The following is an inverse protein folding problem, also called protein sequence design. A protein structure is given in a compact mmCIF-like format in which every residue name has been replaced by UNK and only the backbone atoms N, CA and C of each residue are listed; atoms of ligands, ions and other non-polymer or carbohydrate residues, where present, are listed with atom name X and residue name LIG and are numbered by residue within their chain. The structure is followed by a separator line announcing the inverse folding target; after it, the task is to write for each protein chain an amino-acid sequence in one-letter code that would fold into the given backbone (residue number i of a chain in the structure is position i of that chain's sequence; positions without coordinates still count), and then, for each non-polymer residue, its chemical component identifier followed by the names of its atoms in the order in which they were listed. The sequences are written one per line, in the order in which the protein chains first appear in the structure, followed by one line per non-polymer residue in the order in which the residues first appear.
data_IF_202520488223
#
_entry.id   IF_202520488223
#
_cell.length_a   1.000
_cell.length_b   1.000
_cell.length_c   1.000
_cell.angle_alpha   90.00
_cell.angle_beta   90.00
_cell.angle_gamma   90.00
#
_symmetry.space_group_name_H-M   'P 1'
#
loop_
_entity.id
_entity.type
_entity.pdbx_description
1 polymer ?
#
# COMPACT_ATOMS: atom_id res chain seq x y z
N UNK A 1 29.43 -15.26 26.71
CA UNK A 1 29.37 -16.27 25.74
C UNK A 1 27.86 -16.92 25.78
N UNK A 2 27.71 -16.06 24.43
CA UNK A 2 26.27 -16.67 24.31
C UNK A 2 25.93 -16.67 22.62
N UNK A 3 26.78 -15.76 21.81
CA UNK A 3 26.44 -15.53 20.75
C UNK A 3 26.72 -16.32 19.60
N UNK A 4 27.22 -17.79 19.86
CA UNK A 4 27.39 -19.02 18.81
C UNK A 4 26.28 -19.71 18.33
N UNK A 5 25.10 -19.63 18.80
CA UNK A 5 24.04 -20.44 19.05
C UNK A 5 23.26 -20.05 17.82
N UNK A 6 23.13 -18.90 17.29
CA UNK A 6 21.95 -18.08 16.90
C UNK A 6 22.27 -18.21 15.38
N UNK A 7 23.43 -18.21 14.82
CA UNK A 7 24.08 -18.05 12.90
C UNK A 7 24.10 -20.26 12.61
N UNK A 8 23.92 -20.94 13.55
CA UNK A 8 24.12 -22.23 13.24
C UNK A 8 22.48 -22.44 13.09
N UNK A 9 21.25 -22.13 13.37
CA UNK A 9 19.99 -22.69 13.33
C UNK A 9 19.48 -21.53 12.30
N UNK A 10 19.76 -20.08 11.75
CA UNK A 10 19.68 -20.03 10.41
C UNK A 10 20.03 -20.51 8.89
N UNK A 11 20.96 -21.26 9.06
CA UNK A 11 21.75 -22.42 8.10
C UNK A 11 20.89 -23.16 7.78
N UNK A 12 20.15 -23.71 9.00
CA UNK A 12 19.38 -24.93 9.10
C UNK A 12 18.20 -24.73 8.29
N UNK A 13 17.40 -23.33 8.64
CA UNK A 13 15.93 -23.37 8.52
C UNK A 13 15.91 -22.65 6.63
N UNK A 14 17.24 -22.28 5.92
CA UNK A 14 17.30 -22.27 4.62
C UNK A 14 17.33 -23.57 4.09
N UNK A 15 18.19 -24.22 4.46
CA UNK A 15 18.26 -25.72 4.14
C UNK A 15 16.83 -26.34 4.20
N UNK A 16 16.30 -26.09 4.94
CA UNK A 16 14.58 -26.79 4.94
C UNK A 16 13.94 -25.96 3.79
N UNK A 17 13.78 -24.94 3.72
CA UNK A 17 13.05 -24.52 2.64
C UNK A 17 12.76 -24.54 1.26
N UNK A 18 14.52 -24.94 0.97
CA UNK A 18 14.98 -25.54 -0.49
C UNK A 18 14.32 -26.88 -0.76
N UNK A 19 13.76 -28.12 0.44
CA UNK A 19 13.24 -29.09 0.11
C UNK A 19 12.04 -28.97 -0.70
N UNK A 20 11.28 -28.07 -0.49
CA UNK A 20 9.63 -28.63 -0.68
C UNK A 20 9.16 -28.31 -2.11
N UNK A 21 10.34 -27.81 -2.95
CA UNK A 21 9.70 -27.75 -4.15
C UNK A 21 10.00 -29.02 -5.27
N UNK A 22 9.69 -29.76 -4.75
CA UNK A 22 9.93 -30.91 -5.84
C UNK A 22 8.89 -31.53 -7.10
N UNK A 23 7.61 -30.95 -6.05
CA UNK A 23 6.35 -31.56 -6.58
C UNK A 23 4.99 -30.61 -7.62
N UNK A 24 6.17 -30.08 -8.53
CA UNK A 24 5.39 -29.32 -9.70
C UNK A 24 5.30 -29.83 -10.57
N UNK A 25 3.54 -29.91 -11.28
CA UNK A 25 3.56 -30.61 -12.60
C UNK A 25 4.23 -30.21 -13.47
N UNK A 26 4.24 -31.22 -14.32
CA UNK A 26 4.73 -30.38 -15.45
C UNK A 26 3.99 -29.42 -16.65
N UNK A 27 4.72 -28.04 -16.76
CA UNK A 27 3.98 -27.27 -17.66
C UNK A 27 3.53 -27.78 -18.81
N UNK A 28 2.14 -27.56 -18.97
CA UNK A 28 1.77 -27.71 -20.52
C UNK A 28 2.61 -26.96 -21.18
N UNK A 29 2.48 -27.71 -22.64
CA UNK A 29 3.49 -26.53 -23.65
C UNK A 29 2.06 -25.70 -24.30
N UNK A 30 2.16 -24.45 -24.11
CA UNK A 30 1.63 -23.35 -24.78
C UNK A 30 1.79 -23.41 -26.32
N UNK A 31 0.68 -23.40 -27.23
CA UNK A 31 1.27 -23.65 -28.13
C UNK A 31 1.93 -22.14 -29.27
N UNK A 32 3.24 -22.73 -30.02
CA UNK A 32 3.80 -21.70 -31.17
C UNK A 32 2.96 -20.52 -31.99
N UNK A 33 3.07 -19.37 -31.45
CA UNK A 33 2.37 -18.42 -32.63
C UNK A 33 3.18 -18.81 -33.75
N UNK A 34 2.73 -19.48 -34.76
CA UNK A 34 3.13 -19.05 -35.94
C UNK A 34 3.68 -17.58 -36.79
N UNK A 35 4.84 -17.36 -37.07
CA UNK A 35 5.90 -16.73 -37.54
C UNK A 35 4.78 -16.56 -38.66
N UNK A 36 3.99 -15.51 -39.55
CA UNK A 36 4.25 -14.91 -40.91
C UNK A 36 3.06 -13.30 -40.90
N UNK A 37 4.15 -12.53 -40.72
CA UNK A 37 3.80 -10.77 -41.29
C UNK A 37 4.84 -10.22 -41.68
N UNK A 38 5.66 -9.96 -42.56
CA UNK A 38 6.48 -9.39 -43.15
C UNK A 38 6.40 -7.94 -42.84
N UNK A 39 6.85 -7.27 -42.02
CA UNK A 39 7.00 -5.46 -41.73
C UNK A 39 8.61 -5.07 -42.04
N UNK A 40 8.70 -4.45 -43.09
CA UNK A 40 9.93 -4.00 -43.30
C UNK A 40 9.82 -2.91 -42.45
N UNK A 41 10.15 -2.47 -41.51
CA UNK A 41 10.56 -1.08 -40.81
C UNK A 41 12.28 -0.79 -40.93
N UNK A 42 12.55 0.44 -41.49
CA UNK A 42 13.85 0.97 -41.37
C UNK A 42 14.33 0.70 -39.96
N UNK A 43 15.74 1.03 -39.21
CA UNK A 43 16.41 1.47 -38.10
C UNK A 43 16.47 2.76 -39.01
N UNK A 44 16.44 3.92 -37.67
CA UNK A 44 17.08 5.11 -37.80
C UNK A 44 16.27 6.45 -38.50
N UNK A 45 15.23 6.05 -36.90
CA UNK A 45 14.26 7.65 -35.98
C UNK A 45 14.24 7.75 -34.94
N UNK A 46 14.96 7.53 -34.38
CA UNK A 46 14.48 7.98 -32.79
C UNK A 46 15.32 9.88 -33.10
N UNK A 47 14.22 11.02 -32.99
CA UNK A 47 14.26 12.04 -32.70
C UNK A 47 14.90 12.35 -31.61
N UNK A 48 16.03 13.07 -31.02
CA UNK A 48 17.06 12.98 -29.57
C UNK A 48 16.05 14.29 -28.93
N UNK A 49 14.22 14.49 -29.54
CA UNK A 49 13.64 15.48 -29.14
C UNK A 49 12.81 15.53 -28.30
N UNK A 50 12.74 14.92 -26.70
CA UNK A 50 12.05 14.56 -26.14
C UNK A 50 13.07 14.89 -24.71
N UNK A 51 13.66 15.25 -24.66
CA UNK A 51 14.42 15.36 -23.42
C UNK A 51 14.48 16.46 -22.78
N UNK A 52 13.18 17.80 -23.37
CA UNK A 52 13.42 18.89 -23.15
C UNK A 52 11.70 19.09 -23.07
N UNK A 53 10.94 17.90 -22.73
CA UNK A 53 9.64 18.71 -21.81
C UNK A 53 9.83 18.98 -20.73
N UNK A 54 10.01 20.12 -20.23
CA UNK A 54 10.03 20.67 -18.70
C UNK A 54 8.32 20.61 -18.46
N UNK A 55 8.52 19.59 -17.74
CA UNK A 55 7.30 18.89 -16.57
C UNK A 55 6.78 19.50 -15.52
N UNK A 56 7.67 20.76 -15.53
CA UNK A 56 6.51 21.69 -14.52
C UNK A 56 5.04 21.85 -15.33
N UNK A 57 4.75 21.32 -15.37
CA UNK A 57 3.11 21.59 -15.36
C UNK A 57 2.42 22.49 -13.97
N UNK A 58 2.05 23.35 -13.93
CA UNK A 58 1.66 24.07 -12.71
C UNK A 58 0.78 23.21 -11.65
N UNK A 59 1.65 22.89 -10.75
CA UNK A 59 0.57 22.15 -9.61
C UNK A 59 -0.64 22.89 -9.53
N UNK A 60 -1.49 22.95 -10.55
CA UNK A 60 -2.63 23.43 -9.80
C UNK A 60 -3.09 23.08 -8.81
N UNK A 61 -3.01 24.09 -8.04
CA UNK A 61 -2.92 23.29 -6.14
C UNK A 61 -4.90 23.55 -6.18
N UNK A 62 -5.28 22.03 -6.64
CA UNK A 62 -6.36 21.53 -6.44
C UNK A 62 -6.59 21.87 -4.69
N UNK A 63 -5.83 22.40 -3.84
CA UNK A 63 -5.69 22.18 -2.33
C UNK A 63 -6.41 23.95 -2.47
N UNK A 64 -6.28 25.30 -3.48
CA UNK A 64 -6.47 26.19 -3.52
C UNK A 64 -8.24 26.40 -3.28
N UNK A 65 -8.53 25.75 -4.36
CA UNK A 65 -9.98 25.99 -4.51
C UNK A 65 -11.22 25.14 -3.67
N UNK A 66 -10.26 24.35 -2.78
CA UNK A 66 -11.26 23.77 -1.36
C UNK A 66 -11.28 24.84 -0.31
N UNK A 67 -11.82 26.27 -0.54
CA UNK A 67 -11.75 27.18 -0.16
C UNK A 67 -12.54 26.37 1.75
N UNK A 68 -12.61 26.72 2.38
CA UNK A 68 -13.15 25.94 4.35
C UNK A 68 -14.34 26.30 4.04
N UNK A 69 -14.89 25.68 3.39
CA UNK A 69 -16.86 25.16 3.85
C UNK A 69 -15.83 24.10 5.11
N UNK A 70 -16.49 24.80 6.16
CA UNK A 70 -16.77 24.11 7.92
C UNK A 70 -16.89 22.57 7.05
N UNK A 71 -16.24 21.81 6.55
CA UNK A 71 -16.05 20.22 6.93
C UNK A 71 -15.44 20.36 8.34
N UNK A 72 -16.38 20.19 9.19
CA UNK A 72 -16.25 19.36 10.49
C UNK A 72 -15.18 18.13 10.01
N UNK A 73 -13.91 18.46 10.01
CA UNK A 73 -13.72 16.69 9.75
C UNK A 73 -13.50 15.88 11.00
N UNK A 74 -14.30 15.54 10.74
CA UNK A 74 -15.03 14.72 11.82
C UNK A 74 -13.90 13.59 11.78
N UNK A 75 -12.04 13.75 12.80
CA UNK A 75 -11.57 13.34 12.82
C UNK A 75 -12.02 11.61 13.49
N UNK A 76 -11.09 10.77 12.78
CA UNK A 76 -11.55 9.24 13.02
C UNK A 76 -12.17 8.99 14.67
N UNK A 77 -12.04 10.08 15.43
CA UNK A 77 -12.09 9.73 16.93
C UNK A 77 -13.31 9.69 17.38
N UNK A 78 -14.51 10.26 16.36
CA UNK A 78 -15.95 10.13 16.02
C UNK A 78 -17.57 8.94 15.78
N UNK A 79 -15.98 8.05 15.02
CA UNK A 79 -16.50 6.57 14.67
C UNK A 79 -17.65 5.98 15.91
N UNK A 80 -18.28 5.25 15.85
CA UNK A 80 -19.01 4.72 16.59
C UNK A 80 -18.05 3.24 17.56
N UNK A 81 -18.18 2.82 18.68
CA UNK A 81 -17.64 2.03 19.15
C UNK A 81 -17.61 0.35 18.47
N UNK A 82 -19.05 0.19 18.18
CA UNK A 82 -19.22 -1.12 17.54
C UNK A 82 -18.46 -1.04 16.09
N UNK A 83 -18.87 0.13 15.60
CA UNK A 83 -18.29 -0.12 14.17
C UNK A 83 -16.22 -0.24 14.15
N UNK A 84 -16.00 0.49 14.97
CA UNK A 84 -14.27 0.08 15.45
C UNK A 84 -13.95 -1.30 15.87
N UNK A 85 -14.91 -2.22 16.92
CA UNK A 85 -15.07 -3.43 17.05
C UNK A 85 -15.22 -4.06 15.64
N UNK A 86 -16.06 -4.19 15.19
CA UNK A 86 -16.78 -4.91 13.74
C UNK A 86 -15.36 -4.41 12.32
N UNK A 87 -14.43 -3.45 12.34
CA UNK A 87 -13.34 -3.53 11.94
C UNK A 87 -12.64 -4.46 12.51
N UNK A 88 -11.88 -4.18 13.48
CA UNK A 88 -11.10 -5.09 14.33
C UNK A 88 -11.59 -6.25 14.10
N UNK A 89 -12.24 -6.95 14.31
CA UNK A 89 -12.87 -8.21 14.22
C UNK A 89 -12.96 -8.63 12.73
N UNK A 90 -13.44 -8.26 11.66
CA UNK A 90 -12.89 -8.58 10.78
C UNK A 90 -11.23 -8.44 9.94
N UNK A 91 -10.48 -7.65 10.44
CA UNK A 91 -9.05 -7.50 10.44
C UNK A 91 -8.86 -9.16 10.91
N UNK A 92 -8.94 -9.44 12.00
CA UNK A 92 -8.27 -10.60 12.77
C UNK A 92 -8.65 -11.87 12.14
N UNK A 93 -10.43 -12.01 11.86
CA UNK A 93 -11.05 -12.89 10.54
C UNK A 93 -10.17 -13.06 9.68
N UNK A 94 -9.95 -12.16 8.51
CA UNK A 94 -9.06 -11.84 7.34
C UNK A 94 -7.19 -12.58 7.94
N UNK A 95 -6.91 -11.97 9.02
CA UNK A 95 -5.53 -12.89 8.97
C UNK A 95 -5.84 -14.53 9.52
N UNK A 96 -6.75 -14.51 9.97
CA UNK A 96 -6.87 -15.81 10.31
C UNK A 96 -7.12 -17.10 9.29
N UNK A 97 -7.74 -16.27 8.60
CA UNK A 97 -8.73 -16.85 7.14
C UNK A 97 -7.36 -17.12 6.24
N UNK A 98 -6.05 -16.43 5.83
CA UNK A 98 -4.97 -15.98 5.24
C UNK A 98 -5.80 -15.23 3.60
N UNK A 99 -7.04 -14.68 3.79
CA UNK A 99 -7.58 -14.75 3.01
C UNK A 99 -7.22 -13.28 2.38
N UNK A 100 -5.98 -12.65 2.14
CA UNK A 100 -5.63 -11.07 2.06
C UNK A 100 -6.45 -10.65 0.63
N UNK A 101 -7.40 -11.18 0.55
CA UNK A 101 -8.48 -10.33 -1.15
C UNK A 101 -9.26 -9.80 0.04
N UNK A 102 -9.58 -10.78 0.71
CA UNK A 102 -10.86 -9.52 1.95
C UNK A 102 -10.30 -9.07 2.60
N UNK A 103 -9.69 -7.63 2.46
CA UNK A 103 -9.80 -6.46 3.18
C UNK A 103 -10.93 -5.83 4.38
N UNK A 104 -10.84 -5.70 5.29
CA UNK A 104 -12.25 -5.03 5.75
C UNK A 104 -12.71 -3.61 5.03
N UNK A 105 -12.44 -3.09 3.80
CA UNK A 105 -12.31 -2.15 3.00
C UNK A 105 -14.47 -2.12 2.87
N UNK A 106 -14.77 -0.68 3.45
CA UNK A 106 -15.73 -0.74 2.94
C UNK A 106 -16.96 -1.02 4.33
N UNK A 107 -16.55 -1.42 5.19
CA UNK A 107 -17.52 -1.84 6.44
C UNK A 107 -17.81 -0.29 7.24
N UNK A 108 -16.89 0.54 7.55
CA UNK A 108 -17.11 1.93 7.58
C UNK A 108 -18.13 2.64 6.64
N UNK A 109 -18.35 2.35 5.20
CA UNK A 109 -18.93 2.84 4.17
C UNK A 109 -20.10 2.31 4.50
N UNK A 110 -20.28 1.14 4.78
CA UNK A 110 -21.62 0.66 5.06
C UNK A 110 -22.15 1.02 6.21
N UNK A 111 -22.29 1.77 6.77
CA UNK A 111 -22.69 2.67 7.71
C UNK A 111 -23.24 3.61 7.56
N UNK A 112 -22.76 4.18 6.23
CA UNK A 112 -22.98 5.98 5.75
C UNK A 112 -24.76 5.44 5.77
N UNK A 113 -25.45 6.89 6.31
CA UNK A 113 -27.13 7.32 6.36
C UNK A 113 -27.39 6.97 4.92
N UNK A 114 -28.51 6.33 4.76
CA UNK A 114 -29.07 5.83 3.63
C UNK A 114 -29.77 6.86 2.51
N UNK A 115 -29.78 8.57 3.44
CA UNK A 115 -29.57 9.49 2.80
C UNK A 115 -28.26 10.35 2.27
N UNK A 116 -27.25 10.47 1.80
CA UNK A 116 -26.01 9.84 1.39
C UNK A 116 -26.50 10.06 -0.21
N UNK A 117 -27.33 10.91 -0.39
CA UNK A 117 -27.45 11.11 -2.00
C UNK A 117 -26.32 11.97 -3.42
N UNK A 118 -26.14 12.66 -2.65
CA UNK A 118 -24.80 13.47 -3.34
C UNK A 118 -23.54 12.58 -3.14
N UNK A 119 -22.89 13.25 -4.32
CA UNK A 119 -21.52 12.76 -4.82
C UNK A 119 -20.66 13.50 -3.37
N UNK A 120 -21.37 14.54 -2.60
CA UNK A 120 -20.12 15.16 -1.80
C UNK A 120 -20.52 14.06 -0.36
N UNK A 121 -21.42 13.99 -0.18
CA UNK A 121 -22.33 12.61 1.19
C UNK A 121 -21.46 11.61 0.77
N UNK A 122 -20.96 11.11 -0.71
CA UNK A 122 -20.34 9.68 -0.50
C UNK A 122 -18.90 9.78 -0.54
N UNK A 123 -18.58 10.97 -1.09
CA UNK A 123 -16.85 11.21 -0.82
C UNK A 123 -16.16 11.20 0.48
N UNK A 124 -17.42 12.32 1.34
CA UNK A 124 -17.54 12.32 2.51
C UNK A 124 -17.44 11.08 3.75
N UNK A 125 -18.58 9.94 3.34
CA UNK A 125 -18.23 8.88 3.56
C UNK A 125 -16.97 7.76 3.76
N UNK A 126 -16.22 8.23 1.83
CA UNK A 126 -15.60 7.03 1.71
C UNK A 126 -14.22 8.02 3.04
N UNK A 127 -14.48 9.31 3.42
CA UNK A 127 -13.38 9.86 4.01
C UNK A 127 -13.52 9.26 5.54
N UNK A 128 -14.30 8.73 6.16
CA UNK A 128 -14.05 8.63 7.33
C UNK A 128 -13.46 7.10 7.62
N UNK A 129 -13.44 6.45 6.62
CA UNK A 129 -13.09 5.38 6.72
C UNK A 129 -11.28 5.51 5.76
N UNK A 130 -11.22 6.53 5.15
CA UNK A 130 -10.08 6.77 4.93
C UNK A 130 -9.21 7.20 6.20
N UNK A 131 -9.62 8.08 6.99
CA UNK A 131 -9.44 8.15 8.48
C UNK A 131 -9.15 7.10 9.20
N UNK A 132 -10.28 6.40 9.34
CA UNK A 132 -9.57 5.18 10.20
C UNK A 132 -8.34 4.43 9.66
N UNK A 133 -8.37 3.92 8.13
CA UNK A 133 -7.16 3.22 8.06
C UNK A 133 -5.73 4.15 7.73
N UNK A 134 -6.12 5.68 7.87
CA UNK A 134 -4.59 6.45 8.02
C UNK A 134 -4.06 7.01 9.61
N UNK A 135 -5.24 6.75 10.37
CA UNK A 135 -4.80 6.44 12.05
C UNK A 135 -3.99 5.12 12.29
N UNK A 136 -4.69 4.00 11.38
CA UNK A 136 -3.50 3.27 12.06
C UNK A 136 -2.33 2.76 10.91
N UNK A 137 -2.31 3.29 9.48
CA UNK A 137 -0.87 3.54 9.48
C UNK A 137 -0.03 4.17 9.85
N UNK A 138 -0.47 5.39 10.11
CA UNK A 138 0.36 6.06 11.29
C UNK A 138 0.99 5.27 12.13
N UNK A 139 0.50 4.81 13.21
CA UNK A 139 1.03 4.17 14.04
C UNK A 139 1.46 2.66 13.92
N UNK A 140 1.36 2.36 12.51
CA UNK A 140 1.85 0.89 12.48
C UNK A 140 3.24 1.58 11.49
N UNK A 141 3.44 2.55 10.54
CA UNK A 141 5.18 3.40 10.54
C UNK A 141 5.90 3.88 11.75
N UNK A 142 4.88 4.29 12.51
CA UNK A 142 5.84 4.91 14.10
C UNK A 142 6.14 3.57 14.40
N UNK A 143 5.34 2.55 14.77
CA UNK A 143 5.76 1.41 15.43
C UNK A 143 7.01 0.50 14.48
N UNK A 144 6.97 0.07 13.54
CA UNK A 144 7.87 -0.02 12.85
C UNK A 144 9.08 0.04 12.17
N UNK A 145 8.85 2.15 12.11
CA UNK A 145 10.28 2.92 12.38
C UNK A 145 10.84 2.54 13.70
N UNK A 146 10.51 2.54 14.96
CA UNK A 146 10.78 2.14 16.39
C UNK A 146 11.75 0.69 15.94
N UNK A 147 11.10 -0.23 15.76
CA UNK A 147 11.69 -1.57 15.44
C UNK A 147 12.74 -1.28 14.67
N UNK A 148 12.74 -0.55 13.57
CA UNK A 148 14.00 -0.97 12.49
C UNK A 148 14.89 -0.22 13.15
N UNK A 149 14.93 1.10 13.72
CA UNK A 149 15.79 1.68 14.45
C UNK A 149 16.57 1.01 15.67
N UNK A 150 15.61 -0.15 16.64
CA UNK A 150 16.16 -0.76 17.50
C UNK A 150 17.47 -1.63 17.20
N UNK A 151 17.06 -2.13 15.52
CA UNK A 151 18.15 -3.11 14.72
C UNK A 151 19.10 -2.54 14.38
N UNK A 152 18.91 -1.57 13.91
CA UNK A 152 20.42 -0.91 13.12
C UNK A 152 21.01 -0.32 14.03
N UNK A 153 20.87 -0.32 15.26
CA UNK A 153 21.52 0.45 16.75
C UNK A 153 22.63 -0.96 16.59
N UNK A 154 21.31 -2.81 17.32
CA UNK A 154 22.01 -3.72 17.34
C UNK A 154 23.19 -4.12 16.27
N UNK A 155 22.68 -3.60 15.35
CA UNK A 155 23.89 -4.37 14.23
C UNK A 155 24.99 -3.47 13.50
N UNK A 156 24.29 -1.56 14.01
CA UNK A 156 25.49 -0.85 14.00
C UNK A 156 26.83 -0.72 14.67
N UNK A 157 26.72 -1.58 16.41
CA UNK A 157 27.71 -1.71 17.09
C UNK A 157 28.83 -3.10 16.20
N UNK A 158 28.03 -3.30 15.70
CA UNK A 158 28.96 -4.63 15.46
C UNK A 158 29.85 -4.46 14.14
N UNK A 159 29.49 -3.60 13.57
CA UNK A 159 30.63 -3.43 12.42
C UNK A 159 30.02 -3.79 11.13
N UNK A 160 29.24 -4.65 11.17
CA UNK A 160 28.90 -5.82 9.73
C UNK A 160 28.14 -5.50 9.06
N UNK A 161 26.98 -4.04 8.78
CA UNK A 161 26.63 -3.87 8.03
C UNK A 161 26.17 -2.74 7.71
N UNK A 162 26.42 -1.59 6.82
CA UNK A 162 26.93 -0.17 6.23
C UNK A 162 24.82 -0.10 5.79
N UNK A 163 23.96 -0.26 6.14
CA UNK A 163 22.69 -0.57 5.52
C UNK A 163 22.07 -0.34 5.78
N UNK A 164 21.28 1.25 6.92
CA UNK A 164 20.41 1.71 7.58
C UNK A 164 18.47 1.24 6.95
N UNK A 165 18.28 0.26 7.60
CA UNK A 165 17.17 -0.45 7.26
C UNK A 165 16.02 0.74 7.95
N UNK A 166 16.36 1.50 8.47
CA UNK A 166 15.24 3.09 9.15
C UNK A 166 15.22 3.46 7.54
N UNK A 167 16.31 3.88 7.10
CA UNK A 167 16.14 4.97 6.25
C UNK A 167 16.05 3.81 4.70
N UNK A 168 15.68 2.81 4.94
CA UNK A 168 15.36 2.24 3.63
C UNK A 168 13.88 2.08 4.19
N UNK A 169 13.45 1.78 5.31
CA UNK A 169 11.91 2.20 5.46
C UNK A 169 11.04 3.21 4.91
N UNK A 170 12.19 4.61 5.81
CA UNK A 170 11.38 5.48 5.26
C UNK A 170 11.17 5.91 3.76
N UNK A 171 12.50 5.13 2.65
CA UNK A 171 12.26 5.90 1.37
C UNK A 171 11.10 4.97 0.87
N UNK A 172 11.10 3.73 1.18
CA UNK A 172 10.07 2.99 0.59
C UNK A 172 8.24 3.65 1.33
N UNK A 173 8.48 3.85 2.61
CA UNK A 173 7.31 4.39 2.70
C UNK A 173 6.87 5.96 1.43
N UNK A 174 7.69 7.14 1.51
CA UNK A 174 7.98 8.04 0.25
C UNK A 174 7.33 7.57 -0.93
N UNK A 175 7.84 6.17 -1.12
CA UNK A 175 7.81 5.54 -2.67
C UNK A 175 6.38 5.11 -2.72
N UNK A 176 5.81 5.05 -1.94
CA UNK A 176 4.58 3.82 -1.67
C UNK A 176 3.68 5.31 -1.43
N UNK A 177 3.88 6.30 -1.03
CA UNK A 177 2.76 7.59 -1.05
C UNK A 177 2.70 7.98 -1.89
N UNK A 178 3.72 8.19 -2.49
CA UNK A 178 3.71 8.52 -4.40
C UNK A 178 2.67 7.82 -5.52
N UNK A 179 3.35 6.40 -5.35
CA UNK A 179 2.67 5.16 -5.95
C UNK A 179 0.93 5.31 -6.00
N UNK A 180 0.94 5.45 -4.15
CA UNK A 180 -0.34 5.70 -4.24
C UNK A 180 -1.75 6.93 -4.34
N UNK A 181 -0.93 8.08 -4.67
CA UNK A 181 -1.24 9.48 -5.17
C UNK A 181 -1.44 9.12 -6.59
N UNK A 182 -0.19 8.82 -6.92
CA UNK A 182 -0.39 8.51 -8.68
C UNK A 182 -1.31 7.67 -9.37
N UNK A 183 -1.64 6.46 -8.37
CA UNK A 183 -2.50 5.47 -9.03
C UNK A 183 -3.71 5.85 -8.94
N UNK A 184 -4.43 6.72 -7.47
CA UNK A 184 -5.85 6.91 -7.45
C UNK A 184 -5.88 7.99 -8.10
N UNK A 185 -5.13 8.94 -8.49
CA UNK A 185 -5.14 9.93 -9.61
C UNK A 185 -5.78 9.27 -10.85
N UNK A 186 -5.08 8.19 -11.56
CA UNK A 186 -5.07 8.02 -12.85
C UNK A 186 -6.74 7.59 -12.56
N UNK A 187 -7.12 6.50 -11.42
CA UNK A 187 -8.35 5.84 -11.41
C UNK A 187 -9.44 7.08 -11.72
N UNK A 188 -9.15 8.25 -11.02
CA UNK A 188 -10.02 9.42 -11.04
C UNK A 188 -10.19 9.65 -12.60
N UNK A 189 -8.88 9.66 -12.71
CA UNK A 189 -8.96 10.19 -13.96
C UNK A 189 -9.32 9.54 -15.48
N UNK A 190 -10.04 8.21 -15.36
CA UNK A 190 -10.57 6.98 -15.97
C UNK A 190 -12.20 7.82 -16.38
N UNK A 191 -12.70 8.77 -15.83
CA UNK A 191 -13.83 9.28 -15.06
C UNK A 191 -13.48 10.72 -16.42
N UNK A 192 -12.43 10.88 -16.98
CA UNK A 192 -12.17 12.24 -17.01
C UNK A 192 -12.52 13.40 -16.19
N UNK A 193 -12.07 13.16 -14.40
CA UNK A 193 -13.22 14.00 -13.72
C UNK A 193 -14.07 13.90 -13.48
N UNK A 194 -15.20 14.74 -12.71
CA UNK A 194 -16.35 14.57 -12.82
C UNK A 194 -16.94 14.09 -11.08
N UNK A 195 -17.92 14.02 -11.12
CA UNK A 195 -18.42 13.45 -9.84
C UNK A 195 -18.35 11.83 -9.22
N UNK A 196 -18.04 11.19 -10.76
CA UNK A 196 -17.78 9.38 -10.54
C UNK A 196 -16.42 9.22 -10.59
N UNK A 197 -15.53 10.23 -11.10
CA UNK A 197 -14.07 10.19 -10.45
C UNK A 197 -13.76 10.35 -9.11
N UNK A 198 -14.54 11.52 -8.50
CA UNK A 198 -14.15 11.83 -6.91
C UNK A 198 -14.32 10.94 -6.10
N UNK A 199 -15.70 10.12 -6.30
CA UNK A 199 -15.86 8.47 -5.48
C UNK A 199 -14.60 7.61 -5.61
N UNK A 200 -14.52 7.52 -7.08
CA UNK A 200 -13.48 6.03 -7.42
C UNK A 200 -12.28 6.46 -6.99
N UNK A 201 -11.48 7.83 -6.99
CA UNK A 201 -10.04 8.33 -6.76
C UNK A 201 -9.89 8.25 -4.93
N UNK A 202 -11.25 8.52 -4.11
CA UNK A 202 -11.41 8.21 -3.06
C UNK A 202 -11.47 7.08 -2.54
N UNK A 203 -12.05 6.03 -3.15
CA UNK A 203 -12.07 4.73 -2.81
C UNK A 203 -10.97 3.57 -2.42
N UNK A 204 -10.26 4.26 -3.65
CA UNK A 204 -8.86 3.64 -4.48
C UNK A 204 -7.97 4.23 -3.14
N UNK A 205 -8.40 5.56 -2.67
CA UNK A 205 -7.24 6.00 -1.67
C UNK A 205 -7.04 4.93 -0.27
N UNK A 206 -8.83 4.53 0.11
CA UNK A 206 -9.16 3.67 0.75
C UNK A 206 -8.41 2.55 1.28
N UNK A 207 -9.00 1.76 -0.13
CA UNK A 207 -8.31 0.60 -0.31
C UNK A 207 -6.54 0.18 -0.24
N UNK A 208 -5.89 1.28 -1.41
CA UNK A 208 -4.42 0.86 -0.92
C UNK A 208 -3.87 1.26 0.25
N UNK A 209 -4.62 2.50 1.15
CA UNK A 209 -3.83 2.31 2.57
C UNK A 209 -4.77 1.60 3.31
N UNK A 210 -5.75 0.91 3.28
CA UNK A 210 -6.00 -0.51 4.37
C UNK A 210 -4.97 -1.92 3.57
N UNK A 211 -4.41 -2.35 2.38
CA UNK A 211 -3.39 -2.74 1.80
C UNK A 211 -2.13 -2.56 2.57
N UNK A 212 -2.15 -1.71 2.94
CA UNK A 212 -0.41 -0.94 3.28
C UNK A 212 -0.27 -1.50 4.96
N UNK A 213 -1.82 -0.82 5.61
CA UNK A 213 -1.68 -0.83 6.87
C UNK A 213 -1.71 -2.68 7.43
N UNK A 214 -2.35 -3.68 6.56
CA UNK A 214 -1.85 -4.61 7.02
C UNK A 214 -0.61 -5.25 6.48
N UNK A 215 -0.04 -4.91 5.28
CA UNK A 215 1.58 -5.12 5.36
C UNK A 215 2.39 -5.00 6.61
N UNK A 216 2.63 -3.43 6.74
CA UNK A 216 3.41 -3.10 8.06
C UNK A 216 2.84 -3.87 9.63
N UNK A 217 1.32 -4.03 9.61
CA UNK A 217 1.15 -4.60 10.61
C UNK A 217 1.50 -5.96 10.70
N UNK A 218 1.60 -7.16 9.36
CA UNK A 218 1.87 -8.22 9.29
C UNK A 218 3.68 -7.88 9.63
N UNK A 219 4.35 -6.97 9.31
CA UNK A 219 5.65 -7.16 9.23
C UNK A 219 6.15 -7.37 10.82
N UNK A 220 5.33 -6.02 11.79
CA UNK A 220 5.14 -5.71 13.07
C UNK A 220 5.58 -7.28 13.80
N UNK A 221 4.39 -7.82 13.83
CA UNK A 221 4.06 -9.13 14.57
C UNK A 221 5.25 -9.91 13.91
N UNK A 222 5.89 -10.11 12.76
CA UNK A 222 6.91 -11.01 12.43
C UNK A 222 8.37 -10.49 13.55
N UNK A 223 8.20 -9.12 13.77
CA UNK A 223 9.27 -8.73 14.34
C UNK A 223 9.25 -8.83 16.21
N UNK A 224 7.95 -8.91 16.21
CA UNK A 224 7.57 -9.25 17.91
C UNK A 224 7.77 -10.45 18.13
N UNK A 225 7.33 -11.71 17.35
CA UNK A 225 7.70 -13.35 17.73
C UNK A 225 9.04 -13.62 17.59
N UNK A 226 10.01 -12.97 16.75
CA UNK A 226 11.56 -12.93 17.17
C UNK A 226 12.50 -12.57 18.51
#
# INVERSE_FOLDING_TARGET
MGGKMKHQTIILAVLMMAACSQDAPPAQELPTPEASATSTARPDMIPDALVDTDLTAPQSDFSADLQPMTMQVFRSGELPQETIQAMNDCIEATRTSGDTEKICVGLIMDTCPEDAFTTADMVACVGYEFDYWTDRLETAVDRLSELYSEDDDEFGEEGAISVSLTGMFTAAQEDWHEFRRSTCQLESMRFRGGTMGRVTGSTCMVELTAHQVIHLEDQILLFEDY
#
